data_IF_332958434563
#
_entry.id   IF_332958434563
#
_cell.length_a   1.000
_cell.length_b   1.000
_cell.length_c   1.000
_cell.angle_alpha   90.00
_cell.angle_beta   90.00
_cell.angle_gamma   90.00
#
_symmetry.space_group_name_H-M   'P 1'
#
loop_
_entity.id
_entity.type
_entity.pdbx_description
1 polymer ?
#
# COMPACT_ATOMS: atom_id res chain seq x y z
N UNK A 1 -5.23 1.91 19.71
CA UNK A 1 -4.97 3.06 19.33
C UNK A 1 -3.82 3.41 20.12
N UNK A 2 -2.77 3.91 19.42
CA UNK A 2 -1.33 4.50 19.60
C UNK A 2 -1.69 5.65 20.51
N UNK A 3 -1.24 5.88 21.47
CA UNK A 3 -1.48 7.18 22.71
C UNK A 3 0.25 7.80 22.55
N UNK A 4 -0.01 8.18 20.93
CA UNK A 4 0.75 9.32 20.83
C UNK A 4 1.00 10.79 21.44
N UNK A 5 2.09 11.45 21.87
CA UNK A 5 2.27 13.03 22.26
C UNK A 5 0.99 13.46 21.04
N UNK A 6 0.03 14.34 21.57
CA UNK A 6 -1.16 15.45 21.24
C UNK A 6 -0.59 16.42 20.15
N UNK A 7 0.87 16.65 20.16
CA UNK A 7 1.25 17.49 18.95
C UNK A 7 2.00 16.78 17.90
N UNK A 8 2.01 15.27 17.94
CA UNK A 8 2.62 14.45 16.78
C UNK A 8 1.47 14.20 15.85
N UNK A 9 0.00 14.12 16.46
CA UNK A 9 -1.19 14.08 15.46
C UNK A 9 -1.86 14.77 15.21
N UNK A 10 -1.59 16.45 15.73
CA UNK A 10 -2.38 17.86 14.70
C UNK A 10 -2.27 18.29 13.46
N UNK A 11 -0.90 16.98 13.23
CA UNK A 11 -0.97 17.57 11.51
C UNK A 11 -2.08 16.34 10.32
N UNK A 12 -2.41 14.89 11.08
CA UNK A 12 -2.65 14.24 10.85
C UNK A 12 -4.39 14.06 10.45
N UNK A 13 -4.87 14.17 9.59
CA UNK A 13 -6.32 14.41 9.56
C UNK A 13 -6.48 12.44 9.19
N UNK A 14 -7.40 12.02 9.65
CA UNK A 14 -7.93 10.38 9.62
C UNK A 14 -8.96 10.31 8.92
N UNK A 15 -8.56 9.76 7.63
CA UNK A 15 -10.35 9.53 6.66
C UNK A 15 -10.83 8.20 6.75
N UNK A 16 -12.24 7.75 6.83
CA UNK A 16 -12.52 6.54 6.65
C UNK A 16 -12.64 6.02 5.11
N UNK A 17 -11.89 4.77 5.69
CA UNK A 17 -11.43 4.12 4.17
C UNK A 17 -12.60 3.48 3.11
N UNK A 18 -12.67 3.86 2.13
CA UNK A 18 -14.12 3.99 1.16
C UNK A 18 -14.99 4.90 1.49
N UNK A 19 -15.10 6.30 2.19
CA UNK A 19 -15.64 6.80 1.99
C UNK A 19 -15.43 8.38 1.60
N UNK A 20 -16.27 8.45 0.22
CA UNK A 20 -15.65 9.43 -0.49
C UNK A 20 -15.74 10.87 -0.14
N UNK A 21 -17.51 10.77 0.44
CA UNK A 21 -18.31 11.95 0.90
C UNK A 21 -16.92 12.58 1.79
N UNK A 22 -16.38 12.00 2.80
CA UNK A 22 -15.82 12.63 3.92
C UNK A 22 -14.52 12.63 3.46
N UNK A 23 -13.94 12.52 2.41
CA UNK A 23 -12.56 12.44 2.01
C UNK A 23 -13.08 13.93 1.23
N UNK A 24 -13.76 14.02 0.76
CA UNK A 24 -14.24 15.52 0.01
C UNK A 24 -14.04 16.48 0.98
N UNK A 25 -15.12 16.23 1.57
CA UNK A 25 -15.33 17.29 3.07
C UNK A 25 -14.04 17.53 3.42
N UNK A 26 -12.98 16.75 3.93
CA UNK A 26 -11.86 17.00 4.54
C UNK A 26 -10.86 17.67 3.62
N UNK A 27 -10.56 17.29 2.12
CA UNK A 27 -10.16 17.86 1.33
C UNK A 27 -10.60 19.42 0.79
N UNK A 28 -11.88 19.89 1.33
CA UNK A 28 -12.90 21.22 0.93
C UNK A 28 -12.26 21.70 1.98
N UNK A 29 -12.14 21.20 3.51
CA UNK A 29 -12.24 22.34 4.72
C UNK A 29 -10.39 22.71 4.50
N UNK A 30 -9.66 21.72 4.58
CA UNK A 30 -7.85 21.49 4.59
C UNK A 30 -6.79 21.61 3.49
N UNK A 31 -7.70 21.42 2.33
CA UNK A 31 -7.21 21.03 1.09
C UNK A 31 -5.50 21.73 0.61
N UNK A 32 -5.70 23.25 0.82
CA UNK A 32 -4.51 23.72 1.00
C UNK A 32 -3.27 23.32 1.82
N UNK A 33 -3.27 22.95 3.12
CA UNK A 33 -2.40 21.99 3.73
C UNK A 33 -2.09 21.04 3.90
N UNK A 34 -2.72 20.29 3.31
CA UNK A 34 -2.85 18.75 3.02
C UNK A 34 -1.34 18.75 1.96
N UNK A 35 -0.56 17.99 2.87
CA UNK A 35 0.99 17.92 1.80
C UNK A 35 1.24 16.38 1.01
N UNK A 36 -0.10 15.66 1.79
CA UNK A 36 -0.01 14.11 0.91
C UNK A 36 -1.17 13.15 1.56
N UNK A 37 -1.59 12.53 0.89
CA UNK A 37 -2.37 11.12 1.27
C UNK A 37 -2.03 10.26 1.37
N UNK A 38 -1.53 9.40 2.28
CA UNK A 38 -1.11 7.82 2.53
C UNK A 38 -1.75 6.85 2.52
N UNK A 39 -2.15 5.62 1.88
CA UNK A 39 -3.32 4.42 2.13
C UNK A 39 -2.69 3.02 1.65
N UNK A 40 -3.01 2.36 1.90
CA UNK A 40 -2.93 0.52 1.30
C UNK A 40 -3.82 0.31 0.60
N UNK A 41 -3.40 0.11 -0.95
CA UNK A 41 -4.70 -0.24 -1.92
C UNK A 41 -5.28 -1.39 -1.37
N UNK A 42 -4.93 -1.91 -0.57
CA UNK A 42 -4.96 -3.41 0.09
C UNK A 42 -5.00 -3.28 1.41
N UNK A 43 -5.48 -2.71 2.46
CA UNK A 43 -5.70 -2.36 3.66
C UNK A 43 -5.81 -3.73 4.59
N UNK A 44 -4.51 -4.81 4.56
CA UNK A 44 -4.34 -6.03 5.24
C UNK A 44 -4.34 -6.12 6.64
N UNK A 45 -4.60 -4.74 7.75
CA UNK A 45 -4.13 -4.92 8.89
C UNK A 45 -6.35 -4.87 9.18
N UNK A 46 -7.02 -4.56 8.14
CA UNK A 46 -7.95 -4.05 8.50
C UNK A 46 -9.25 -5.52 8.05
N UNK A 47 -8.89 -6.40 7.49
CA UNK A 47 -9.32 -7.70 7.56
C UNK A 47 -9.29 -7.56 5.67
N UNK A 48 -8.16 -7.68 5.23
CA UNK A 48 -7.97 -7.72 3.60
C UNK A 48 -9.15 -6.86 3.05
N UNK A 49 -9.07 -5.52 3.59
CA UNK A 49 -10.15 -4.54 2.47
C UNK A 49 -9.48 -3.81 1.31
N UNK A 50 -10.06 -4.24 0.62
CA UNK A 50 -9.33 -3.50 -1.03
C UNK A 50 -10.20 -2.38 -1.18
N UNK A 51 -9.59 -1.00 -1.72
CA UNK A 51 -10.47 0.13 -2.01
C UNK A 51 -11.10 -0.27 -3.36
N UNK A 52 -11.84 0.66 -3.20
CA UNK A 52 -13.07 0.94 -4.30
C UNK A 52 -12.65 1.58 -5.53
N UNK A 53 -12.52 1.21 -6.55
CA UNK A 53 -11.45 1.92 -7.75
C UNK A 53 -12.37 3.37 -7.76
N UNK A 54 -13.28 3.79 -7.69
CA UNK A 54 -13.95 5.43 -7.55
C UNK A 54 -13.40 6.00 -6.42
N UNK A 55 -13.18 5.63 -5.10
CA UNK A 55 -12.23 6.00 -3.71
C UNK A 55 -11.06 6.42 -4.53
N UNK A 56 -10.24 5.41 -5.34
CA UNK A 56 -9.05 5.73 -5.46
C UNK A 56 -9.27 6.72 -6.44
N UNK A 57 -9.71 6.88 -7.49
CA UNK A 57 -9.75 7.94 -8.58
C UNK A 57 -10.12 9.23 -8.30
N UNK A 58 -11.04 9.25 -7.34
CA UNK A 58 -11.39 10.15 -6.55
C UNK A 58 -10.38 10.61 -5.07
N UNK A 59 -9.51 10.12 -4.34
CA UNK A 59 -7.91 10.42 -3.88
C UNK A 59 -7.29 11.16 -5.13
N UNK A 60 -7.00 10.85 -5.96
CA UNK A 60 -6.12 11.02 -6.86
C UNK A 60 -6.72 12.24 -7.51
N UNK A 61 -7.89 12.37 -8.32
CA UNK A 61 -8.76 13.78 -8.46
C UNK A 61 -8.54 15.16 -7.52
N UNK A 62 -8.28 14.36 -6.24
CA UNK A 62 -8.39 15.21 -5.20
C UNK A 62 -6.89 16.12 -5.05
N UNK A 63 -5.75 15.12 -5.14
CA UNK A 63 -4.66 15.04 -4.97
C UNK A 63 -3.86 16.21 -5.98
N UNK A 64 -4.45 15.93 -7.02
CA UNK A 64 -3.84 16.62 -8.54
C UNK A 64 -4.63 18.18 -8.01
N UNK A 65 -6.04 18.16 -7.80
CA UNK A 65 -6.51 19.50 -7.71
C UNK A 65 -5.87 20.45 -6.67
N UNK A 66 -5.53 20.00 -5.24
CA UNK A 66 -5.06 20.48 -4.79
C UNK A 66 -3.58 20.46 -4.45
N UNK A 67 -2.68 20.10 -5.35
CA UNK A 67 -1.33 19.88 -5.52
C UNK A 67 -0.52 19.20 -4.22
N UNK A 68 -1.75 18.29 -3.73
CA UNK A 68 -1.37 16.96 -2.23
C UNK A 68 -0.24 15.66 -3.58
N UNK A 69 0.03 14.92 -2.66
CA UNK A 69 1.08 13.91 -2.94
C UNK A 69 -0.14 12.51 -2.72
N UNK A 70 0.05 11.74 -3.78
CA UNK A 70 -0.90 10.38 -3.36
C UNK A 70 0.23 9.22 -2.87
N UNK A 71 0.56 8.73 -1.92
CA UNK A 71 1.27 7.79 -1.52
C UNK A 71 0.62 6.36 -1.65
N UNK A 72 0.74 5.49 -1.96
CA UNK A 72 0.61 3.81 -1.80
C UNK A 72 1.48 3.42 -1.29
N UNK A 73 1.21 2.81 0.28
CA UNK A 73 1.15 1.54 1.22
C UNK A 73 1.25 0.38 0.77
N UNK A 74 2.56 0.50 0.14
CA UNK A 74 2.22 -1.01 -0.08
C UNK A 74 3.23 -2.33 0.22
N UNK A 75 3.43 -2.12 1.73
CA UNK A 75 4.19 -2.64 2.60
C UNK A 75 3.55 -4.18 3.12
N UNK A 76 2.46 -4.92 2.47
CA UNK A 76 1.52 -5.54 2.61
C UNK A 76 1.51 -6.41 1.33
N UNK A 77 0.99 -5.52 0.66
CA UNK A 77 0.31 -5.48 -0.62
C UNK A 77 1.44 -5.83 -2.10
N UNK A 78 2.65 -5.61 -1.70
CA UNK A 78 4.21 -5.04 -2.79
C UNK A 78 4.31 -6.51 -3.51
N UNK A 79 4.32 -6.70 -4.36
CA UNK A 79 4.52 -8.01 -4.72
C UNK A 79 3.82 -9.30 -4.08
N UNK A 80 2.89 -9.62 -3.39
CA UNK A 80 2.30 -10.02 -2.46
C UNK A 80 0.76 -10.96 -3.55
N UNK A 81 0.03 -9.37 -4.08
CA UNK A 81 -1.02 -9.83 -4.83
C UNK A 81 -0.77 -9.91 -6.19
N UNK A 82 0.29 -9.32 -6.71
CA UNK A 82 0.35 -9.49 -8.04
C UNK A 82 2.04 -8.66 -8.03
N UNK A 83 2.94 -9.25 -9.29
CA UNK A 83 4.41 -8.75 -9.36
C UNK A 83 4.34 -7.28 -9.67
N UNK A 84 3.59 -6.57 -10.31
CA UNK A 84 3.48 -5.06 -10.27
C UNK A 84 2.38 -4.42 -8.93
N UNK A 85 2.81 -5.24 -7.96
CA UNK A 85 1.88 -4.67 -6.80
C UNK A 85 0.33 -4.41 -6.89
N UNK A 86 -0.24 -4.22 -6.20
CA UNK A 86 -1.86 -3.41 -5.59
C UNK A 86 -2.40 -2.37 -6.56
N UNK A 87 -0.94 -1.75 -6.88
CA UNK A 87 -1.18 -0.52 -7.99
C UNK A 87 -1.51 -1.04 -9.21
N UNK A 88 -1.74 -2.16 -9.39
CA UNK A 88 -1.83 -2.82 -11.47
C UNK A 88 -3.33 -3.12 -10.77
N UNK A 89 -4.22 -3.17 -9.60
CA UNK A 89 -5.58 -3.50 -9.61
C UNK A 89 -6.39 -2.07 -9.65
N UNK A 90 -5.48 -1.00 -10.42
CA UNK A 90 -6.05 0.61 -10.00
C UNK A 90 -5.52 0.86 -11.14
N UNK A 91 -6.70 1.80 -12.10
CA UNK A 91 -6.26 2.51 -13.07
C UNK A 91 -5.83 4.26 -12.29
N UNK A 92 -4.76 3.95 -11.13
CA UNK A 92 -4.61 5.34 -10.56
C UNK A 92 -2.98 5.04 -10.45
N UNK A 93 -2.08 6.12 -10.63
CA UNK A 93 -0.97 6.42 -9.80
C UNK A 93 -0.46 7.27 -9.07
N UNK A 94 0.22 6.26 -7.81
CA UNK A 94 0.84 7.14 -6.84
C UNK A 94 2.12 7.84 -7.41
N UNK A 95 2.12 9.28 -6.76
CA UNK A 95 3.25 9.84 -6.85
C UNK A 95 4.59 9.28 -6.27
N UNK A 96 4.09 8.56 -4.81
CA UNK A 96 5.13 7.64 -4.05
C UNK A 96 4.47 6.71 -3.53
N UNK A 97 5.53 5.42 -3.68
CA UNK A 97 5.49 4.27 -3.05
C UNK A 97 6.12 3.81 -2.19
N UNK A 98 5.27 2.78 -1.34
CA UNK A 98 6.50 1.82 -0.48
C UNK A 98 6.45 0.76 -0.51
N UNK A 99 7.49 -0.11 -0.02
CA UNK A 99 7.57 -1.83 0.08
C UNK A 99 8.08 -2.01 1.08
N UNK A 100 8.33 -3.21 1.64
CA UNK A 100 8.70 -4.38 2.63
C UNK A 100 8.21 -5.37 1.97
N UNK A 101 8.52 -6.07 3.32
CA UNK A 101 8.47 -7.64 3.70
C UNK A 101 9.10 -8.58 2.38
N UNK A 102 7.49 -8.96 1.47
CA UNK A 102 8.60 -9.80 0.31
C UNK A 102 9.47 -9.35 -0.63
N UNK A 103 9.86 -7.95 -0.60
CA UNK A 103 10.91 -7.40 -1.33
C UNK A 103 12.18 -7.80 -0.44
N UNK A 104 12.30 -7.64 0.64
CA UNK A 104 13.30 -7.89 1.71
C UNK A 104 13.55 -9.96 1.48
N UNK A 105 13.13 -10.37 0.37
CA UNK A 105 13.09 -11.88 0.81
C UNK A 105 13.78 -12.97 1.85
N UNK A 106 12.61 -12.46 2.62
CA UNK A 106 12.51 -12.86 4.29
C UNK A 106 13.72 -12.05 5.13
N UNK A 107 14.19 -11.21 4.91
CA UNK A 107 15.37 -10.30 5.19
C UNK A 107 14.63 -9.08 5.57
N UNK A 108 14.97 -8.08 6.84
CA UNK A 108 14.16 -6.76 6.86
C UNK A 108 15.11 -5.89 5.95
N UNK A 109 13.68 -4.90 5.21
CA UNK A 109 14.12 -4.31 4.17
C UNK A 109 12.75 -3.35 4.08
N UNK A 110 13.15 -2.41 3.64
CA UNK A 110 12.08 -1.05 3.53
C UNK A 110 12.61 -0.42 2.72
N UNK A 111 11.55 -0.09 1.33
CA UNK A 111 12.08 0.67 0.10
C UNK A 111 11.17 1.75 -0.24
N UNK A 112 11.44 2.96 -0.75
CA UNK A 112 10.47 3.68 -1.14
C UNK A 112 10.81 4.52 -2.63
N UNK A 113 9.85 4.85 -3.73
CA UNK A 113 10.20 5.63 -4.83
C UNK A 113 9.48 6.40 -5.23
N UNK A 114 9.08 6.79 -6.35
CA UNK A 114 7.88 7.33 -7.39
C UNK A 114 8.56 7.89 -8.32
N UNK A 115 7.67 9.52 -8.15
CA UNK A 115 8.13 9.90 -9.30
C UNK A 115 9.62 10.94 -9.56
N UNK A 116 10.44 11.08 -10.82
CA UNK A 116 12.08 11.60 -11.06
C UNK A 116 12.14 12.87 -10.40
N UNK A 117 11.38 13.79 -10.24
CA UNK A 117 11.78 15.14 -9.37
C UNK A 117 11.05 14.85 -8.49
N UNK A 118 10.33 13.84 -7.48
CA UNK A 118 10.28 13.99 -5.61
C UNK A 118 11.69 13.38 -5.28
N UNK A 119 12.31 11.82 -6.03
CA UNK A 119 13.41 11.41 -5.94
C UNK A 119 14.22 12.06 -5.84
N UNK A 120 14.71 13.24 -6.92
CA UNK A 120 15.51 13.86 -7.08
C UNK A 120 15.60 14.88 -6.50
N UNK A 121 15.03 15.62 -5.39
CA UNK A 121 14.63 15.88 -4.05
C UNK A 121 15.82 15.21 -2.80
N UNK A 122 16.41 13.74 -3.01
CA UNK A 122 16.99 13.61 -2.15
C UNK A 122 18.42 13.53 -2.50
N UNK A 123 19.55 13.65 -0.99
CA UNK A 123 20.86 13.91 -1.67
C UNK A 123 21.13 12.37 -2.05
N UNK A 124 22.53 12.73 -3.04
CA UNK A 124 23.29 13.64 -3.44
C UNK A 124 22.48 14.93 -4.24
N UNK A 125 21.56 14.84 -5.40
CA UNK A 125 21.04 15.94 -5.79
C UNK A 125 20.27 16.74 -5.08
N UNK A 126 19.10 16.16 -4.12
CA UNK A 126 18.83 17.33 -3.50
C UNK A 126 19.00 17.70 -2.29
N UNK A 127 18.36 18.47 -1.00
CA UNK A 127 18.91 19.01 -0.18
C UNK A 127 18.47 17.71 1.06
N UNK A 128 17.18 16.63 0.81
CA UNK A 128 16.52 15.76 1.83
C UNK A 128 17.60 14.93 2.16
N UNK A 129 18.65 14.68 3.41
CA UNK A 129 18.95 13.73 3.61
C UNK A 129 18.00 12.40 4.61
N UNK A 130 18.55 11.19 3.58
CA UNK A 130 18.10 9.84 4.09
C UNK A 130 19.06 9.10 4.32
N UNK A 131 19.40 8.47 5.49
CA UNK A 131 20.50 7.49 5.57
C UNK A 131 19.85 6.57 6.21
N UNK A 132 20.73 5.37 6.48
CA UNK A 132 20.22 4.45 7.49
C UNK A 132 21.10 3.20 7.41
N UNK A 133 21.91 2.63 8.63
CA UNK A 133 22.77 1.47 8.86
C UNK A 133 22.88 0.55 7.69
N UNK A 134 21.53 -0.15 7.76
CA UNK A 134 21.20 -1.40 7.44
C UNK A 134 20.89 -0.89 5.44
N UNK A 135 20.70 0.45 5.52
CA UNK A 135 20.67 0.56 3.91
C UNK A 135 21.24 -0.13 2.96
N UNK A 136 21.08 -0.71 2.10
CA UNK A 136 21.84 -1.24 1.31
C UNK A 136 22.80 -2.45 1.54
N UNK A 137 22.31 -3.28 2.29
CA UNK A 137 23.06 -3.88 2.97
C UNK A 137 23.12 -5.61 1.99
N UNK A 138 24.06 -5.58 1.87
CA UNK A 138 24.64 -6.65 0.42
C UNK A 138 23.69 -7.89 0.57
N UNK A 139 23.46 -8.18 1.98
CA UNK A 139 22.80 -9.31 1.73
C UNK A 139 21.45 -10.02 1.78
N UNK A 140 20.73 -8.67 2.33
CA UNK A 140 19.31 -7.87 2.27
C UNK A 140 18.84 -8.01 0.62
N UNK A 141 19.95 -6.84 -0.09
CA UNK A 141 20.06 -6.75 -1.24
C UNK A 141 20.34 -8.11 -2.23
N UNK A 142 21.03 -9.42 -1.81
CA UNK A 142 20.79 -10.42 -2.75
C UNK A 142 19.59 -11.31 -2.37
N UNK A 143 19.38 -11.14 -1.20
CA UNK A 143 18.11 -12.26 -0.75
C UNK A 143 16.65 -11.58 -1.71
N UNK A 144 17.25 -10.02 -1.29
CA UNK A 144 15.73 -9.43 -2.09
C UNK A 144 15.67 -9.39 -4.02
N UNK A 145 16.47 -9.31 -4.46
CA UNK A 145 17.14 -9.53 -5.82
C UNK A 145 16.71 -11.12 -6.16
N UNK A 146 17.25 -11.65 -5.26
CA UNK A 146 16.99 -13.20 -5.48
C UNK A 146 15.28 -13.48 -5.59
N UNK A 147 14.22 -12.65 -4.85
CA UNK A 147 13.15 -13.22 -4.82
C UNK A 147 11.97 -12.86 -6.12
N UNK A 148 12.73 -11.58 -6.31
CA UNK A 148 12.32 -10.34 -7.09
C UNK A 148 12.35 -11.51 -8.45
N UNK A 149 13.39 -11.92 -8.68
CA UNK A 149 14.05 -12.72 -10.06
C UNK A 149 12.87 -14.10 -10.24
N UNK A 150 12.75 -14.39 -8.98
CA UNK A 150 11.83 -15.91 -8.66
C UNK A 150 10.41 -15.71 -9.31
N UNK A 151 10.11 -13.92 -8.61
CA UNK A 151 9.00 -13.88 -8.91
C UNK A 151 8.21 -13.31 -10.25
N UNK A 152 9.68 -12.79 -11.18
CA UNK A 152 9.52 -11.97 -12.57
C UNK A 152 9.11 -13.60 -13.43
N UNK A 153 10.24 -14.50 -13.07
CA UNK A 153 10.25 -15.81 -14.03
C UNK A 153 8.86 -16.47 -13.78
N UNK A 154 8.37 -16.69 -13.09
CA UNK A 154 7.74 -17.72 -12.47
C UNK A 154 6.07 -16.87 -12.25
N UNK A 155 5.52 -16.26 -12.90
CA UNK A 155 4.46 -15.27 -12.86
C UNK A 155 3.22 -16.31 -12.29
N UNK A 156 3.25 -17.79 -13.01
CA UNK A 156 2.47 -18.81 -12.47
C UNK A 156 1.76 -19.09 -11.02
N UNK A 157 3.06 -18.50 -10.30
CA UNK A 157 2.55 -18.26 -8.87
C UNK A 157 1.56 -17.41 -8.45
N UNK A 158 1.39 -16.60 -8.95
CA UNK A 158 -0.07 -15.91 -8.24
C UNK A 158 -1.11 -16.35 -9.04
N UNK A 159 -1.02 -17.13 -9.91
CA UNK A 159 -2.13 -17.71 -10.52
C UNK A 159 -2.33 -18.74 -9.46
N UNK A 160 -1.55 -19.94 -9.19
CA UNK A 160 -1.29 -20.99 -7.82
C UNK A 160 -1.82 -20.26 -6.90
N UNK A 161 -1.29 -19.14 -6.11
CA UNK A 161 -1.82 -18.32 -4.68
C UNK A 161 -3.70 -18.48 -5.11
N UNK A 162 -3.92 -17.79 -5.67
CA UNK A 162 -5.34 -17.00 -5.79
C UNK A 162 -6.07 -18.72 -6.18
N UNK A 163 -5.72 -19.65 -7.17
CA UNK A 163 -6.45 -20.60 -6.26
C UNK A 163 -6.62 -21.38 -5.34
N UNK A 164 -5.72 -21.78 -4.49
CA UNK A 164 -5.32 -22.08 -3.83
C UNK A 164 -6.02 -20.73 -2.21
N UNK A 165 -6.54 -19.38 -2.59
CA UNK A 165 -6.90 -18.63 -1.55
C UNK A 165 -8.59 -18.81 -1.61
N UNK A 166 -8.86 -18.99 -3.10
CA UNK A 166 -10.53 -19.03 -3.12
C UNK A 166 -10.91 -20.47 -3.01
N UNK A 167 -10.12 -21.42 -2.76
CA UNK A 167 -10.93 -22.76 -2.39
C UNK A 167 -10.45 -22.62 -0.71
N UNK A 168 -9.83 -22.25 -0.17
CA UNK A 168 -9.59 -21.77 0.89
C UNK A 168 -10.84 -20.60 1.47
N UNK A 169 -11.03 -19.97 1.18
CA UNK A 169 -12.80 -18.98 1.15
C UNK A 169 -13.72 -19.80 0.92
N UNK A 170 -13.64 -20.55 -0.04
CA UNK A 170 -15.01 -21.26 0.01
C UNK A 170 -15.13 -22.11 0.98
N UNK A 171 -14.17 -22.90 1.30
CA UNK A 171 -14.00 -24.17 2.45
C UNK A 171 -14.84 -23.27 4.05
N UNK A 172 -14.32 -22.43 4.22
CA UNK A 172 -14.48 -21.28 5.16
C UNK A 172 -16.02 -20.96 4.86
N UNK A 173 -16.51 -20.08 4.20
CA UNK A 173 -17.96 -20.12 3.69
C UNK A 173 -19.02 -21.39 3.87
N UNK A 174 -18.34 -22.35 3.27
CA UNK A 174 -19.46 -23.49 3.25
C UNK A 174 -19.65 -24.14 4.84
N UNK A 175 -18.51 -23.95 5.61
CA UNK A 175 -18.42 -25.00 6.83
C UNK A 175 -19.42 -23.52 7.69
N UNK A 176 -19.33 -21.78 7.80
CA UNK A 176 -19.57 -21.13 8.01
C UNK A 176 -21.07 -21.04 7.80
N UNK A 177 -21.80 -21.20 6.74
CA UNK A 177 -23.15 -21.84 6.44
C UNK A 177 -23.64 -23.05 6.94
N UNK A 178 -22.87 -23.95 7.15
CA UNK A 178 -23.24 -25.36 7.69
C UNK A 178 -23.85 -24.83 9.10
N UNK A 179 -22.83 -24.14 9.87
CA UNK A 179 -23.22 -23.92 11.29
C UNK A 179 -23.95 -22.83 11.55
N UNK A 180 -24.38 -21.95 10.58
CA UNK A 180 -25.27 -20.72 10.88
C UNK A 180 -24.49 -19.52 11.06
N UNK A 181 -22.75 -19.69 10.88
CA UNK A 181 -22.37 -18.38 11.62
C UNK A 181 -22.07 -17.27 10.73
N UNK A 182 -22.51 -16.44 10.71
CA UNK A 182 -22.27 -14.91 10.17
C UNK A 182 -20.78 -15.00 9.75
N UNK A 183 -20.26 -14.81 8.95
CA UNK A 183 -18.78 -14.46 8.16
C UNK A 183 -18.31 -13.49 7.21
N UNK A 184 -17.34 -13.28 7.38
CA UNK A 184 -17.33 -12.17 5.78
C UNK A 184 -15.66 -12.74 5.72
N UNK A 185 -15.85 -13.45 4.55
CA UNK A 185 -14.24 -13.60 4.54
C UNK A 185 -13.68 -12.49 3.23
N UNK A 186 -12.69 -11.88 3.37
CA UNK A 186 -12.18 -10.75 2.30
C UNK A 186 -10.37 -11.76 2.01
N UNK A 187 -10.27 -11.21 0.57
CA UNK A 187 -9.47 -11.87 -0.63
C UNK A 187 -9.23 -10.40 -1.20
N UNK A 188 -7.67 -10.51 -1.92
CA UNK A 188 -7.20 -9.94 -2.57
C UNK A 188 -6.27 -10.29 -3.41
#
# INVERSE_FOLDING_TARGET
ICNEPNDSIKNTLVGVYNDMEQVRSLFEAYGDDIAAVIIEPVAGNMGVVKAENEFMETLRVLCDEYGSLLIFDEVMSGFRVAYKGAQSLFNVKPDLITYAKIIGGGLPCGVYGGRGEIMEKLSPLGGVYQAGTMSGNPVVMAAGLSTLNILKENQDIYDHINKIGEKLQKGIEDIAREKGIKLTVNRA
#
